data_IF_523077325748
#
_entry.id   IF_523077325748
#
_cell.length_a   1.000
_cell.length_b   1.000
_cell.length_c   1.000
_cell.angle_alpha   90.00
_cell.angle_beta   90.00
_cell.angle_gamma   90.00
#
_symmetry.space_group_name_H-M   'P 1'
#
loop_
_entity.id
_entity.type
_entity.pdbx_description
1 polymer ?
#
# COMPACT_ATOMS: atom_id res chain seq x y z
N UNK A 1 6.92 -19.99 7.46
CA UNK A 1 7.30 -18.57 7.69
C UNK A 1 6.11 -17.81 6.79
N UNK A 2 6.00 -16.45 6.81
CA UNK A 2 5.02 -15.79 6.24
C UNK A 2 5.79 -15.27 4.86
N UNK A 3 5.70 -14.77 4.45
CA UNK A 3 6.25 -13.87 3.32
C UNK A 3 5.03 -12.87 2.42
N UNK A 4 5.84 -11.77 2.34
CA UNK A 4 5.16 -11.35 1.11
C UNK A 4 4.87 -11.54 -0.05
N UNK A 5 3.73 -11.32 -0.66
CA UNK A 5 3.59 -11.58 -2.24
C UNK A 5 3.41 -10.77 -3.10
N UNK A 6 3.89 -10.83 -4.48
CA UNK A 6 4.23 -9.43 -5.15
C UNK A 6 2.82 -9.91 -5.97
N UNK A 7 1.82 -8.95 -6.64
CA UNK A 7 0.39 -8.87 -7.33
C UNK A 7 0.44 -8.04 -8.35
N UNK A 8 -0.13 -7.96 -8.93
CA UNK A 8 -0.62 -7.59 -10.33
C UNK A 8 -1.91 -6.12 -9.64
N UNK A 9 -1.93 -4.96 -10.52
CA UNK A 9 -3.08 -3.98 -10.63
C UNK A 9 -4.28 -4.72 -10.16
N UNK A 10 -4.59 -5.54 -11.22
CA UNK A 10 -5.94 -6.29 -10.84
C UNK A 10 -6.70 -7.00 -9.64
N UNK A 11 -5.60 -7.67 -9.40
CA UNK A 11 -5.50 -8.42 -7.40
C UNK A 11 -5.53 -7.60 -7.31
N UNK A 12 -4.72 -6.25 -6.86
CA UNK A 12 -4.75 -5.62 -5.60
C UNK A 12 -5.85 -5.07 -5.30
N UNK A 13 -6.64 -4.72 -6.58
CA UNK A 13 -8.16 -3.73 -6.80
C UNK A 13 -9.38 -5.23 -6.13
N UNK A 14 -9.00 -5.83 -6.35
CA UNK A 14 -9.93 -7.28 -5.73
C UNK A 14 -9.91 -7.00 -4.65
N UNK A 15 -8.69 -7.21 -3.95
CA UNK A 15 -8.96 -7.29 -2.64
C UNK A 15 -8.68 -5.99 -1.48
N UNK A 16 -8.43 -4.35 -2.47
CA UNK A 16 -8.99 -3.27 -1.86
C UNK A 16 -10.74 -3.37 -1.77
N UNK A 17 -11.62 -3.95 -2.98
CA UNK A 17 -12.66 -3.97 -2.92
C UNK A 17 -13.55 -4.80 -2.06
N UNK A 18 -12.57 -6.13 -1.08
CA UNK A 18 -12.82 -6.83 -0.50
C UNK A 18 -12.56 -6.11 1.22
N UNK A 19 -12.01 -5.10 1.19
CA UNK A 19 -11.71 -4.03 2.14
C UNK A 19 -10.38 -4.52 2.62
N UNK A 20 -9.67 -4.76 2.05
CA UNK A 20 -7.84 -4.89 2.37
C UNK A 20 -7.56 -3.50 2.36
N UNK A 21 -6.14 -3.05 3.64
CA UNK A 21 -5.55 -2.00 3.75
C UNK A 21 -4.59 -1.93 2.72
N UNK A 22 -4.50 -0.17 2.20
CA UNK A 22 -3.84 -0.41 1.76
C UNK A 22 -2.36 0.92 1.56
N UNK A 23 -1.68 0.37 2.03
CA UNK A 23 -0.47 1.72 2.62
C UNK A 23 0.24 2.22 1.76
N UNK A 24 0.53 3.24 1.52
CA UNK A 24 1.55 4.08 0.48
C UNK A 24 3.07 4.63 0.78
N UNK A 25 4.14 3.99 0.51
CA UNK A 25 5.30 4.43 1.22
C UNK A 25 6.37 5.31 -0.05
N UNK A 26 5.35 6.15 -0.45
CA UNK A 26 6.12 7.23 -1.75
C UNK A 26 6.01 8.34 -0.33
N UNK A 27 6.94 9.46 -1.00
CA UNK A 27 6.60 10.45 -0.23
C UNK A 27 5.76 11.32 -0.19
N UNK A 28 5.80 12.28 1.14
CA UNK A 28 4.43 12.43 1.57
C UNK A 28 3.67 13.43 0.57
N UNK A 29 4.43 14.27 -0.29
CA UNK A 29 4.26 15.55 -1.41
C UNK A 29 3.69 14.36 -2.27
N UNK A 30 4.34 13.54 -2.95
CA UNK A 30 3.55 12.69 -3.87
C UNK A 30 2.11 11.86 -3.83
N UNK A 31 2.08 11.55 -2.93
CA UNK A 31 1.21 10.97 -2.10
C UNK A 31 -0.09 11.97 -1.81
N UNK A 32 0.13 12.71 -1.88
CA UNK A 32 -1.03 14.30 -1.83
C UNK A 32 -1.35 14.23 -2.98
N UNK A 33 -0.59 14.24 -4.15
CA UNK A 33 -0.64 14.83 -5.43
C UNK A 33 -1.69 13.84 -6.05
N UNK A 34 -1.43 12.57 -5.92
CA UNK A 34 -2.48 11.30 -6.44
C UNK A 34 -2.13 10.19 -5.85
N UNK A 35 -3.05 9.23 -5.15
CA UNK A 35 -2.42 8.14 -4.57
C UNK A 35 -4.14 7.27 -4.59
N UNK A 36 -4.05 5.83 -4.64
CA UNK A 36 -5.48 4.93 -4.74
C UNK A 36 -5.93 5.47 -4.22
N UNK A 37 -7.59 5.55 -4.11
CA UNK A 37 -8.69 5.96 -3.44
C UNK A 37 -8.51 4.98 -2.25
N UNK A 38 -8.64 5.60 -0.60
CA UNK A 38 -8.47 4.88 0.32
C UNK A 38 -7.42 4.65 0.65
N UNK A 39 -6.61 5.11 0.10
CA UNK A 39 -5.15 4.22 0.38
C UNK A 39 -4.76 5.37 1.62
N UNK A 40 -3.57 4.98 2.39
CA UNK A 40 -2.91 5.89 3.92
C UNK A 40 -1.75 6.14 3.53
N UNK A 41 -1.09 7.34 3.50
CA UNK A 41 0.47 7.16 3.48
C UNK A 41 0.93 6.29 4.75
N UNK A 42 2.41 6.00 4.21
CA UNK A 42 3.06 5.50 5.77
C UNK A 42 4.48 5.75 5.30
N UNK A 43 5.27 6.14 6.58
CA UNK A 43 6.69 6.50 6.56
C UNK A 43 7.20 6.45 8.01
N UNK A 44 8.60 7.03 8.15
CA UNK A 44 8.90 6.05 9.42
C UNK A 44 8.42 6.98 10.45
N UNK A 45 7.50 8.20 10.74
CA UNK A 45 6.94 8.83 12.02
C UNK A 45 6.06 8.22 11.91
N UNK A 46 5.08 7.47 11.37
CA UNK A 46 3.58 6.67 11.39
C UNK A 46 3.99 5.27 11.36
N UNK A 47 4.95 4.54 10.86
CA UNK A 47 4.51 3.15 11.03
C UNK A 47 4.91 2.71 12.12
N UNK A 48 4.92 2.65 13.38
CA UNK A 48 5.02 2.68 14.77
C UNK A 48 3.68 2.71 15.02
N UNK A 49 2.87 3.62 14.92
CA UNK A 49 1.42 3.48 15.27
C UNK A 49 0.51 3.23 14.46
N UNK A 50 0.99 3.02 13.19
CA UNK A 50 0.07 1.87 12.38
C UNK A 50 0.28 0.38 12.41
N UNK A 51 1.22 0.08 13.12
CA UNK A 51 1.31 -1.51 13.37
C UNK A 51 0.86 -1.79 14.41
N UNK A 52 1.12 -0.66 15.79
CA UNK A 52 0.08 -0.75 17.19
C UNK A 52 -1.24 -1.06 17.18
N UNK A 53 -2.28 -0.07 16.03
CA UNK A 53 -3.21 0.04 16.02
C UNK A 53 -3.86 -1.19 14.58
N UNK A 54 -2.92 -2.18 14.27
CA UNK A 54 -3.26 -2.75 12.67
C UNK A 54 -4.33 -3.97 13.29
N UNK A 55 -4.94 -4.45 12.64
CA UNK A 55 -5.11 -5.95 12.48
C UNK A 55 -4.15 -6.70 11.83
N UNK A 56 -3.09 -7.05 12.50
CA UNK A 56 -2.35 -8.01 11.97
C UNK A 56 -2.48 -9.18 11.08
N UNK A 57 -3.68 -9.85 10.98
CA UNK A 57 -4.33 -10.51 10.03
C UNK A 57 -4.92 -9.70 8.80
N UNK A 58 -5.28 -8.49 9.19
CA UNK A 58 -6.15 -8.28 7.72
C UNK A 58 -4.99 -7.91 6.43
N UNK A 59 -5.43 -8.39 5.52
CA UNK A 59 -4.91 -8.37 3.91
C UNK A 59 -4.17 -6.82 4.13
N UNK A 60 -3.24 -6.73 3.42
CA UNK A 60 -2.50 -5.31 3.45
C UNK A 60 -1.50 -5.16 2.10
N UNK A 61 -1.81 -4.66 1.56
CA UNK A 61 -1.29 -3.95 0.29
C UNK A 61 -0.16 -2.95 0.34
N UNK A 62 0.90 -2.93 -0.08
CA UNK A 62 2.08 -1.90 -0.05
C UNK A 62 2.59 -1.35 -1.48
N UNK A 63 2.34 -0.14 -1.64
CA UNK A 63 2.61 0.42 -2.83
C UNK A 63 3.26 1.59 -2.69
N UNK A 64 4.13 1.46 -3.64
CA UNK A 64 5.38 2.61 -3.70
C UNK A 64 5.21 3.50 -5.28
N UNK A 65 6.52 3.99 -5.81
CA UNK A 65 6.43 4.25 -7.20
C UNK A 65 6.35 2.96 -8.13
N UNK A 66 7.05 2.34 -8.41
CA UNK A 66 7.46 1.22 -9.03
C UNK A 66 7.08 -0.39 -8.99
N UNK A 67 6.84 -0.57 -7.59
CA UNK A 67 7.01 -1.77 -6.86
C UNK A 67 8.19 -1.94 -6.44
N UNK A 68 9.26 -1.59 -6.30
CA UNK A 68 10.50 -1.37 -5.62
C UNK A 68 10.62 -1.64 -4.23
N UNK A 69 10.98 -0.39 -3.42
CA UNK A 69 10.90 -0.14 -2.31
C UNK A 69 9.38 -0.64 -1.54
N UNK A 70 8.36 -0.88 -2.02
CA UNK A 70 7.42 -1.32 -1.45
C UNK A 70 7.29 -2.90 -1.02
N UNK A 71 8.76 -3.62 -1.96
CA UNK A 71 8.87 -5.29 -1.00
C UNK A 71 9.88 -4.85 0.02
N UNK A 72 10.57 -4.07 0.40
CA UNK A 72 11.20 -3.66 1.72
C UNK A 72 10.44 -3.58 2.60
N UNK A 73 9.17 -2.61 2.32
CA UNK A 73 8.18 -2.07 3.62
C UNK A 73 7.44 -3.45 3.66
N UNK A 74 6.67 -4.18 2.96
CA UNK A 74 6.41 -5.74 3.01
C UNK A 74 6.78 -6.15 3.89
N UNK A 75 8.58 -6.54 3.68
CA UNK A 75 9.29 -7.58 4.29
C UNK A 75 9.19 -6.92 5.93
N UNK A 76 9.46 -5.85 6.15
CA UNK A 76 9.04 -5.50 7.39
C UNK A 76 8.22 -5.60 7.95
N UNK A 77 6.62 -5.43 7.26
CA UNK A 77 5.29 -5.60 7.87
C UNK A 77 5.48 -6.75 8.20
N UNK A 78 5.96 -7.86 7.67
CA UNK A 78 5.94 -9.35 7.78
C UNK A 78 6.88 -9.43 9.29
N UNK A 79 7.97 -8.75 9.11
CA UNK A 79 8.40 -9.48 10.40
C UNK A 79 8.04 -8.51 11.72
N UNK A 80 6.99 -8.09 11.71
CA UNK A 80 5.97 -7.07 12.52
C UNK A 80 5.05 -8.07 12.91
N UNK A 81 4.55 -9.04 12.17
CA UNK A 81 3.21 -9.94 12.41
C UNK A 81 2.62 -9.86 11.98
N UNK A 82 2.99 -9.04 9.99
CA UNK A 82 1.26 -9.35 9.93
C UNK A 82 1.55 -10.50 8.41
N UNK A 83 0.16 -11.27 8.77
CA UNK A 83 0.40 -12.01 8.45
C UNK A 83 -0.08 -12.58 6.79
N UNK A 84 -0.36 -11.22 5.97
CA UNK A 84 -1.39 -11.63 4.97
C UNK A 84 -0.73 -10.20 3.85
N UNK A 85 0.27 -9.99 3.69
CA UNK A 85 1.22 -8.79 3.13
C UNK A 85 1.36 -9.43 1.19
N UNK A 86 1.14 -7.99 0.82
CA UNK A 86 1.10 -7.84 -0.65
C UNK A 86 2.13 -7.33 -0.78
N UNK A 87 3.20 -6.76 -2.25
CA UNK A 87 3.34 -5.52 -2.53
C UNK A 87 3.35 -5.64 -4.17
N UNK A 88 2.66 -4.29 -4.34
CA UNK A 88 1.94 -3.95 -5.72
C UNK A 88 2.94 -3.89 -6.82
N UNK A 89 3.46 -4.58 -7.75
CA UNK A 89 3.80 -4.73 -8.59
C UNK A 89 3.38 -3.79 -9.68
N UNK A 90 4.30 -3.25 -10.40
CA UNK A 90 4.43 -1.99 -10.96
C UNK A 90 4.02 -0.47 -10.23
N UNK A 91 4.22 -0.64 -8.96
CA UNK A 91 3.57 0.17 -8.32
C UNK A 91 2.47 1.35 -8.70
N UNK A 92 2.28 2.48 -8.13
CA UNK A 92 1.13 3.68 -8.24
C UNK A 92 1.15 4.15 -9.99
N UNK A 93 2.74 3.91 -10.36
CA UNK A 93 2.57 4.39 -11.99
C UNK A 93 1.59 3.52 -12.56
N UNK A 94 1.96 1.98 -12.50
CA UNK A 94 0.92 1.00 -13.42
C UNK A 94 -0.16 1.04 -12.77
N UNK A 95 -0.63 1.62 -11.82
CA UNK A 95 -1.92 1.43 -10.83
C UNK A 95 -2.86 2.23 -11.68
N UNK A 96 -2.10 4.06 -11.89
CA UNK A 96 -3.01 4.75 -12.58
C UNK A 96 -3.37 4.40 -13.65
N UNK A 97 -2.47 3.73 -14.43
CA UNK A 97 -2.68 3.74 -15.83
C UNK A 97 -3.59 2.55 -16.29
N UNK A 98 -3.78 1.75 -15.13
CA UNK A 98 -4.68 0.54 -15.28
C UNK A 98 -6.09 0.97 -14.57
N UNK A 99 -6.43 1.37 -13.54
CA UNK A 99 -7.26 2.28 -12.71
C UNK A 99 -7.47 3.70 -12.69
N UNK A 100 -7.40 4.62 -13.67
CA UNK A 100 -7.34 5.88 -13.15
C UNK A 100 -8.49 6.60 -12.54
N UNK A 101 -9.50 6.20 -12.70
CA UNK A 101 -10.44 6.72 -11.75
C UNK A 101 -10.45 5.96 -9.99
N UNK A 102 -9.91 5.38 -10.20
CA UNK A 102 -9.65 4.78 -8.60
C UNK A 102 -8.66 4.96 -7.90
N UNK A 103 -8.30 6.46 -8.17
CA UNK A 103 -7.35 7.60 -7.39
C UNK A 103 -7.96 8.84 -6.80
N UNK A 104 -6.80 9.02 -5.77
CA UNK A 104 -7.78 10.33 -5.30
C UNK A 104 -6.31 11.25 -5.17
N UNK A 105 -6.83 12.52 -4.60
CA UNK A 105 -5.90 13.57 -4.30
C UNK A 105 -5.73 14.03 -2.83
N UNK A 106 -4.98 14.46 -2.26
CA UNK A 106 -5.58 15.55 -0.93
C UNK A 106 -5.90 16.78 -1.39
N UNK A 107 -7.29 17.20 -0.63
CA UNK A 107 -7.51 18.65 -1.30
C UNK A 107 -7.39 19.63 -0.25
N UNK A 108 -6.08 20.56 -0.39
CA UNK A 108 -5.80 21.39 0.39
C UNK A 108 -6.41 22.59 0.19
N UNK A 109 -6.97 23.28 1.40
CA UNK A 109 -7.53 24.23 0.83
C UNK A 109 -6.99 25.97 2.02
#
# INVERSE_FOLDING_TARGET
MTEFKRIPPEQAQALREQGAVVVDVRDPATFSVSHISGSRHLDNHSIADFIRAADLDAPTVVVCYHGNSSQSAAAYLVSQGFSDVYSLDGGFELWRATYPSETAQDNHE
#
